data_IF_374619700735
#
_entry.id   IF_374619700735
#
_cell.length_a   1.000
_cell.length_b   1.000
_cell.length_c   1.000
_cell.angle_alpha   90.00
_cell.angle_beta   90.00
_cell.angle_gamma   90.00
#
_symmetry.space_group_name_H-M   'P 1'
#
loop_
_entity.id
_entity.type
_entity.pdbx_description
1 polymer ?
#
# COMPACT_ATOMS: atom_id res chain seq x y z
N UNK A 1 0.09 2.06 8.04
CA UNK A 1 -1.64 2.30 7.99
C UNK A 1 -2.27 0.61 7.95
N UNK A 2 -1.75 -0.35 7.19
CA UNK A 2 -1.91 -1.73 7.16
C UNK A 2 -2.09 -2.56 8.51
N UNK A 3 -0.62 -2.66 9.52
CA UNK A 3 -0.34 -3.03 10.61
C UNK A 3 -1.50 -2.01 11.42
N UNK A 4 -1.84 -0.75 11.75
CA UNK A 4 -2.86 -0.33 12.58
C UNK A 4 -4.29 -0.63 11.89
N UNK A 5 -4.85 -1.13 10.93
CA UNK A 5 -5.78 -1.55 10.53
C UNK A 5 -6.26 -3.27 10.76
N UNK A 6 -4.83 -3.90 10.98
CA UNK A 6 -4.99 -5.00 10.90
C UNK A 6 -4.70 -5.68 12.83
N UNK A 7 -4.27 -4.30 13.43
CA UNK A 7 -4.98 -4.78 15.06
C UNK A 7 -5.84 -4.21 15.48
N UNK A 8 -6.63 -3.12 14.63
CA UNK A 8 -7.82 -2.82 14.79
C UNK A 8 -9.01 -3.56 15.32
N UNK A 9 -8.74 -4.81 13.87
CA UNK A 9 -10.04 -5.16 13.21
C UNK A 9 -9.61 -6.95 14.54
N UNK A 10 -8.38 -6.99 14.89
CA UNK A 10 -8.05 -8.05 16.29
C UNK A 10 -9.63 -7.05 17.26
N UNK A 11 -9.85 -6.12 17.62
CA UNK A 11 -10.51 -5.48 18.42
C UNK A 11 -12.01 -6.10 18.30
N UNK A 12 -12.45 -6.72 17.35
CA UNK A 12 -13.72 -6.68 17.08
C UNK A 12 -14.40 -5.54 16.18
N UNK A 13 -16.06 -5.66 16.75
CA UNK A 13 -16.62 -4.54 16.03
C UNK A 13 -16.19 -3.06 16.18
N UNK A 14 -15.96 -3.09 16.77
CA UNK A 14 -15.34 -1.38 17.60
C UNK A 14 -14.29 -1.28 16.80
N UNK A 15 -13.23 -1.92 16.87
CA UNK A 15 -11.91 -1.66 16.29
C UNK A 15 -12.12 -1.67 14.82
N UNK A 16 -13.05 -2.49 14.05
CA UNK A 16 -13.56 -2.47 12.85
C UNK A 16 -13.92 -0.84 12.66
N UNK A 17 -15.02 -0.55 13.16
CA UNK A 17 -15.22 0.94 13.18
C UNK A 17 -14.36 2.22 13.35
N UNK A 18 -13.30 1.90 14.46
CA UNK A 18 -12.17 2.71 14.11
C UNK A 18 -11.68 2.80 13.41
N UNK A 19 -11.38 1.63 12.82
CA UNK A 19 -9.84 1.36 11.67
C UNK A 19 -10.70 1.94 10.58
N UNK A 20 -12.33 2.19 10.23
CA UNK A 20 -12.38 3.31 8.88
C UNK A 20 -12.33 4.23 8.91
N UNK A 21 -12.43 4.78 10.32
CA UNK A 21 -12.20 6.65 10.61
C UNK A 21 -10.88 6.49 10.04
N UNK A 22 -10.18 5.74 10.97
CA UNK A 22 -8.40 6.32 10.53
C UNK A 22 -8.36 6.11 9.22
N UNK A 23 -8.64 4.72 7.94
CA UNK A 23 -8.32 5.35 6.85
C UNK A 23 -8.41 6.49 6.19
N UNK A 24 -9.75 6.32 6.58
CA UNK A 24 -10.82 7.71 5.85
C UNK A 24 -9.75 8.97 5.93
N UNK A 25 -8.93 9.45 7.54
CA UNK A 25 -8.37 9.86 7.65
C UNK A 25 -7.40 10.63 7.06
N UNK A 26 -6.39 9.08 6.79
CA UNK A 26 -5.11 8.94 6.12
C UNK A 26 -5.10 8.89 4.98
N UNK A 27 -6.39 8.66 3.76
CA UNK A 27 -6.88 8.76 3.12
C UNK A 27 -6.69 9.78 2.27
N UNK A 28 -7.79 11.06 2.95
CA UNK A 28 -7.65 12.75 2.83
C UNK A 28 -6.67 13.41 3.14
N UNK A 29 -5.67 12.68 4.10
CA UNK A 29 -4.34 13.28 3.89
C UNK A 29 -3.28 12.73 2.67
N UNK A 30 -3.27 11.61 2.57
CA UNK A 30 -2.80 11.24 0.93
C UNK A 30 -3.22 12.57 -0.04
N UNK A 31 -4.21 12.08 0.18
CA UNK A 31 -5.23 12.78 -1.09
C UNK A 31 -4.67 14.58 -1.25
N UNK A 32 -4.46 15.12 0.13
CA UNK A 32 -4.51 16.46 0.40
C UNK A 32 -2.95 16.65 -0.29
N UNK A 33 -2.15 15.81 -0.13
CA UNK A 33 -0.57 15.78 -0.05
C UNK A 33 -0.25 15.53 -2.04
N UNK A 34 -0.68 14.43 -2.21
CA UNK A 34 -0.43 14.25 -3.82
C UNK A 34 -1.25 15.46 -4.73
N UNK A 35 -2.69 16.12 -4.11
CA UNK A 35 -2.64 17.06 -5.11
C UNK A 35 -2.23 18.69 -4.86
N UNK A 36 -1.79 18.77 -3.98
CA UNK A 36 -0.04 19.69 -3.65
C UNK A 36 1.07 19.31 -4.14
N UNK A 37 0.96 18.07 -4.96
CA UNK A 37 2.30 17.68 -5.32
C UNK A 37 2.04 18.08 -7.22
N UNK A 38 0.64 18.78 -7.31
CA UNK A 38 0.36 18.93 -8.80
C UNK A 38 0.04 17.51 -9.38
N UNK A 39 -0.23 16.08 -8.99
CA UNK A 39 -0.90 15.06 -9.13
C UNK A 39 -2.18 14.76 -8.89
N UNK A 40 -3.12 14.63 -10.37
CA UNK A 40 -4.81 14.60 -10.06
C UNK A 40 -4.36 12.77 -10.01
N UNK A 41 -5.03 12.58 -8.69
CA UNK A 41 -4.82 11.36 -8.17
C UNK A 41 -6.87 10.86 -9.06
N UNK A 42 -6.91 10.08 -9.68
CA UNK A 42 -8.23 9.10 -9.98
C UNK A 42 -8.25 8.84 -8.50
N UNK A 43 -9.17 8.81 -7.72
CA UNK A 43 -9.64 8.78 -6.11
C UNK A 43 -9.90 6.53 -6.44
N UNK A 44 -10.24 6.35 -7.27
CA UNK A 44 -10.79 5.20 -7.53
C UNK A 44 -9.92 4.00 -7.85
N UNK A 45 -8.68 4.40 -8.78
CA UNK A 45 -7.29 3.80 -9.29
C UNK A 45 -6.46 3.59 -8.47
N UNK A 46 -6.25 4.68 -7.74
CA UNK A 46 -5.40 5.12 -6.55
C UNK A 46 -5.72 4.43 -5.53
N UNK A 47 -7.08 4.31 -5.00
CA UNK A 47 -7.31 3.27 -3.49
C UNK A 47 -6.67 2.59 -3.89
N UNK A 48 -7.45 1.57 -5.49
CA UNK A 48 -7.07 -0.14 -5.55
C UNK A 48 -5.67 -0.26 -5.45
N UNK A 49 -4.79 0.89 -6.28
CA UNK A 49 -3.16 0.47 -6.11
C UNK A 49 -2.33 0.56 -4.62
N UNK A 50 -3.10 1.46 -3.43
CA UNK A 50 -2.92 1.62 -2.44
C UNK A 50 -3.11 0.50 -1.35
N UNK A 51 -4.51 -0.68 -2.06
CA UNK A 51 -4.95 -1.53 -1.66
C UNK A 51 -4.39 -2.73 -1.57
N UNK A 52 -3.55 -2.76 -3.35
CA UNK A 52 -2.97 -3.68 -3.32
C UNK A 52 -1.38 -3.29 -3.10
N UNK A 53 -1.02 -2.44 -2.61
CA UNK A 53 0.22 -2.24 -2.10
C UNK A 53 0.03 -2.99 -0.70
N UNK A 54 -0.63 -1.66 0.17
CA UNK A 54 -0.61 -1.39 1.02
C UNK A 54 -1.28 -2.92 2.42
N UNK A 55 -2.68 -2.88 1.74
CA UNK A 55 -3.43 -4.34 2.26
C UNK A 55 -3.91 -5.67 1.48
N UNK A 56 -2.85 -5.58 0.52
CA UNK A 56 -2.97 -7.12 0.54
C UNK A 56 -2.59 -8.11 1.39
N UNK A 57 -3.11 -8.83 1.69
CA UNK A 57 -3.03 -10.88 2.33
C UNK A 57 -1.38 -10.75 2.66
N UNK A 58 -0.40 -10.16 1.72
CA UNK A 58 1.14 -10.66 2.00
C UNK A 58 1.73 -10.40 3.06
N UNK A 59 1.33 -9.36 4.13
CA UNK A 59 1.69 -9.85 5.44
C UNK A 59 1.32 -10.30 6.60
N UNK A 60 0.21 -10.85 6.31
CA UNK A 60 -0.39 -11.65 7.38
C UNK A 60 0.20 -12.64 7.52
N UNK A 61 0.82 -13.61 6.97
CA UNK A 61 1.18 -14.83 7.17
C UNK A 61 2.63 -14.43 8.30
N UNK A 62 3.07 -13.18 8.21
CA UNK A 62 4.50 -12.90 8.31
C UNK A 62 4.30 -12.20 9.36
N UNK A 63 2.89 -11.80 10.27
CA UNK A 63 2.54 -10.86 11.31
C UNK A 63 2.03 -12.32 12.38
N UNK A 64 1.95 -13.51 12.30
CA UNK A 64 1.37 -14.80 13.06
C UNK A 64 2.84 -15.10 14.22
N UNK A 65 2.71 -15.12 15.38
CA UNK A 65 3.50 -15.41 16.57
C UNK A 65 4.20 -16.98 16.42
N UNK A 66 4.03 -17.62 15.05
CA UNK A 66 4.74 -18.53 14.21
C UNK A 66 5.59 -18.43 13.25
N UNK A 67 5.42 -17.21 12.99
CA UNK A 67 6.06 -16.46 11.40
C UNK A 67 7.52 -16.64 12.05
N UNK A 68 8.59 -17.11 10.69
CA UNK A 68 9.91 -17.05 10.65
C UNK A 68 9.90 -15.83 10.90
N UNK A 69 11.86 -15.79 11.86
CA UNK A 69 12.03 -14.56 12.23
C UNK A 69 12.46 -14.07 10.41
N UNK A 70 12.56 -12.54 10.83
CA UNK A 70 12.74 -11.76 9.49
C UNK A 70 11.67 -11.95 8.43
N UNK A 71 10.71 -12.41 8.23
CA UNK A 71 9.75 -12.70 7.47
C UNK A 71 9.29 -11.82 6.99
N UNK A 72 8.58 -10.68 7.54
CA UNK A 72 8.19 -9.57 7.68
C UNK A 72 9.23 -8.14 7.36
N UNK A 73 10.23 -8.42 7.23
CA UNK A 73 11.29 -7.76 6.75
C UNK A 73 11.58 -8.05 5.24
N UNK A 74 11.59 -9.44 5.23
CA UNK A 74 11.73 -9.72 3.86
C UNK A 74 10.48 -9.20 3.18
N UNK A 75 9.18 -9.86 3.04
CA UNK A 75 8.36 -9.28 2.34
C UNK A 75 8.33 -7.80 2.33
N UNK A 76 8.37 -7.16 2.83
CA UNK A 76 8.56 -5.52 3.08
C UNK A 76 9.76 -5.18 2.12
N UNK A 77 11.12 -5.33 1.87
CA UNK A 77 11.98 -5.85 1.09
C UNK A 77 11.71 -6.16 -0.65
N UNK A 78 10.83 -6.78 -0.84
CA UNK A 78 10.76 -7.61 -1.92
C UNK A 78 9.35 -6.41 -2.57
N UNK A 79 8.83 -6.18 -1.77
CA UNK A 79 7.43 -4.77 -2.35
C UNK A 79 7.86 -3.84 -2.57
N UNK A 80 9.17 -3.33 -1.84
CA UNK A 80 9.93 -2.19 -1.97
C UNK A 80 10.66 -2.02 -3.48
N UNK A 81 11.54 -3.25 -3.61
CA UNK A 81 11.77 -3.86 -4.53
C UNK A 81 11.17 -3.58 -5.76
N UNK A 82 10.25 -4.38 -5.83
CA UNK A 82 9.21 -4.38 -7.19
C UNK A 82 9.10 -3.53 -7.54
N UNK A 83 8.37 -2.23 -6.65
CA UNK A 83 7.57 -0.88 -6.68
C UNK A 83 8.84 -0.38 -7.73
N UNK A 84 10.09 0.04 -7.09
CA UNK A 84 11.31 0.84 -7.61
C UNK A 84 11.13 0.09 -9.01
N UNK A 85 11.83 -1.23 -9.35
CA UNK A 85 11.75 -1.82 -9.87
C UNK A 85 11.40 -1.86 -11.43
N UNK A 86 10.04 -2.35 -11.12
CA UNK A 86 8.98 -1.95 -12.25
C UNK A 86 8.45 -0.65 -12.97
N UNK A 87 8.85 0.69 -12.14
CA UNK A 87 9.23 2.03 -12.74
C UNK A 87 10.15 2.64 -12.91
N UNK A 88 11.62 1.87 -12.89
CA UNK A 88 12.93 1.81 -13.59
C UNK A 88 12.91 1.60 -14.69
N UNK A 89 11.53 0.80 -14.92
CA UNK A 89 12.00 -0.55 -16.53
C UNK A 89 10.93 0.62 -17.64
N UNK A 90 10.12 2.03 -17.18
CA UNK A 90 9.11 2.40 -18.25
C UNK A 90 9.33 3.55 -18.67
N UNK A 91 10.61 4.28 -19.28
CA UNK A 91 10.75 5.54 -20.13
C UNK A 91 11.55 5.14 -21.31
N UNK A 92 12.25 4.23 -21.43
CA UNK A 92 12.91 4.27 -22.80
C UNK A 92 12.25 2.86 -23.74
N UNK A 93 11.46 2.14 -23.63
CA UNK A 93 11.03 1.26 -24.86
C UNK A 93 10.00 1.97 -25.96
N UNK A 94 9.32 3.12 -25.35
CA UNK A 94 8.51 3.17 -26.09
C UNK A 94 8.91 4.43 -27.54
N UNK A 95 10.16 4.46 -27.42
CA UNK A 95 10.97 5.76 -28.79
C UNK A 95 11.66 4.87 -30.04
N UNK A 96 11.19 3.37 -29.64
CA UNK A 96 12.14 2.61 -30.87
C UNK A 96 10.81 2.07 -31.86
N UNK A 97 9.58 2.36 -31.62
CA UNK A 97 8.32 2.21 -32.71
C UNK A 97 8.24 2.97 -33.45
N UNK A 98 8.70 3.77 -33.64
CA UNK A 98 8.28 5.00 -34.53
C UNK A 98 9.75 5.57 -35.33
N UNK A 99 10.03 4.47 -35.80
CA UNK A 99 11.30 4.85 -37.56
C UNK A 99 11.08 3.72 -38.14
#
# INVERSE_FOLDING_TARGET
MWIVLRRLKEEGKEGVDLGQSVYEIYNHNVEVRVSKAGVNLLPLTWMKELERIFYGNVYDAALLQDAKPNDLQIKLWRQWKDMYVEKSVTPLENKASLT
#
